data_IF_718224196614
#
_entry.id   IF_718224196614
#
_cell.length_a   1.000
_cell.length_b   1.000
_cell.length_c   1.000
_cell.angle_alpha   90.00
_cell.angle_beta   90.00
_cell.angle_gamma   90.00
#
_symmetry.space_group_name_H-M   'P 1'
#
loop_
_entity.id
_entity.type
_entity.pdbx_description
1 polymer ?
#
# COMPACT_ATOMS: atom_id res chain seq x y z
N UNK A 1 22.22 2.88 -37.39
CA UNK A 1 21.45 2.54 -35.19
C UNK A 1 21.80 4.45 -34.66
N UNK A 2 20.72 4.61 -34.22
CA UNK A 2 20.67 6.03 -34.37
C UNK A 2 20.64 6.22 -32.72
N UNK A 3 21.70 6.26 -31.65
CA UNK A 3 21.51 6.57 -30.55
C UNK A 3 20.71 7.99 -30.38
N UNK A 4 19.91 8.10 -29.86
CA UNK A 4 19.20 9.50 -29.45
C UNK A 4 20.58 9.79 -28.06
N UNK A 5 20.16 11.32 -28.03
CA UNK A 5 21.28 12.11 -27.23
C UNK A 5 19.99 11.54 -25.69
N UNK A 6 20.41 11.70 -24.67
CA UNK A 6 20.18 10.76 -23.67
C UNK A 6 19.72 12.93 -22.78
N UNK A 7 19.01 13.53 -22.80
CA UNK A 7 18.53 14.08 -21.59
C UNK A 7 19.56 13.99 -20.28
N UNK A 8 20.24 14.78 -19.55
CA UNK A 8 20.60 14.61 -18.66
C UNK A 8 19.78 16.35 -17.37
N UNK A 9 19.01 15.79 -16.61
CA UNK A 9 18.48 16.79 -15.75
C UNK A 9 19.19 16.53 -14.29
N UNK A 10 20.17 17.52 -13.87
CA UNK A 10 20.31 17.67 -12.73
C UNK A 10 19.41 17.64 -11.97
N UNK A 11 18.75 17.48 -11.10
CA UNK A 11 17.66 17.73 -9.87
C UNK A 11 18.36 19.17 -8.96
N UNK A 12 18.37 20.49 -8.72
CA UNK A 12 18.94 21.57 -8.29
C UNK A 12 19.40 20.86 -6.82
N UNK A 13 20.64 21.29 -6.18
CA UNK A 13 20.95 20.60 -4.73
C UNK A 13 20.36 21.35 -3.79
N UNK A 14 19.42 22.65 -4.12
CA UNK A 14 18.88 23.68 -3.17
C UNK A 14 17.52 23.32 -2.46
N UNK A 15 17.21 22.02 -3.59
CA UNK A 15 15.74 21.70 -2.89
C UNK A 15 15.54 20.45 -1.78
N UNK A 16 16.71 20.36 -1.09
CA UNK A 16 16.86 19.72 0.11
C UNK A 16 16.34 20.55 1.38
N UNK A 17 15.87 20.22 2.50
CA UNK A 17 16.01 20.85 3.75
C UNK A 17 17.30 20.83 4.30
N UNK A 18 17.34 21.68 5.39
CA UNK A 18 19.03 22.06 5.93
C UNK A 18 19.34 20.77 6.74
N UNK A 19 18.21 20.29 7.33
CA UNK A 19 18.32 19.04 8.50
C UNK A 19 18.92 18.17 7.47
N UNK A 20 19.30 18.15 6.61
CA UNK A 20 19.70 16.89 5.43
C UNK A 20 21.59 17.01 6.04
N UNK A 21 22.22 16.30 5.94
CA UNK A 21 23.66 15.70 6.15
C UNK A 21 24.06 16.30 4.78
N UNK A 22 25.16 17.40 4.73
CA UNK A 22 26.19 17.88 3.18
C UNK A 22 26.61 17.04 2.39
N UNK A 23 26.66 15.88 3.07
CA UNK A 23 27.12 14.94 1.97
C UNK A 23 26.05 14.23 1.07
N UNK A 24 24.54 14.05 1.85
CA UNK A 24 23.44 13.63 0.85
C UNK A 24 23.14 14.96 0.07
N UNK A 25 23.49 16.43 0.30
CA UNK A 25 23.14 17.51 -0.58
C UNK A 25 24.01 17.51 -2.08
N UNK A 26 25.00 16.59 -1.60
CA UNK A 26 26.43 16.62 -2.90
C UNK A 26 26.23 15.08 -3.58
N UNK A 27 25.35 14.33 -3.04
CA UNK A 27 25.14 12.89 -4.10
C UNK A 27 24.29 13.63 -5.20
N UNK A 28 25.44 13.04 -6.42
CA UNK A 28 24.40 13.46 -7.79
C UNK A 28 23.60 12.54 -7.67
N UNK A 29 22.49 13.27 -7.79
CA UNK A 29 20.70 13.00 -8.66
C UNK A 29 20.92 13.34 -10.23
N UNK A 30 20.73 11.61 -10.60
CA UNK A 30 21.04 11.59 -12.05
C UNK A 30 19.74 10.95 -12.27
N UNK A 31 18.66 12.14 -13.22
CA UNK A 31 17.66 11.36 -13.58
C UNK A 31 18.07 11.50 -14.91
N UNK A 32 18.37 10.19 -15.65
CA UNK A 32 18.42 10.08 -17.32
C UNK A 32 16.97 9.76 -17.90
N UNK A 33 16.88 10.41 -18.97
CA UNK A 33 16.01 10.69 -19.73
C UNK A 33 16.74 9.04 -20.63
N UNK A 34 16.02 7.70 -20.61
CA UNK A 34 16.54 6.80 -21.57
C UNK A 34 15.56 6.60 -22.61
N UNK A 35 15.85 6.98 -23.67
CA UNK A 35 15.17 7.07 -25.06
C UNK A 35 13.35 7.87 -24.37
N UNK A 36 12.97 7.57 -26.09
CA UNK A 36 11.53 8.45 -26.03
C UNK A 36 11.01 8.66 -24.66
N UNK A 37 10.46 8.06 -24.13
CA UNK A 37 9.27 7.59 -23.03
C UNK A 37 9.97 7.00 -21.52
N UNK A 38 11.12 6.93 -21.65
CA UNK A 38 11.82 6.51 -20.00
C UNK A 38 12.66 7.44 -19.71
N UNK A 39 12.21 6.95 -17.88
CA UNK A 39 13.14 7.93 -16.68
C UNK A 39 13.87 6.60 -16.07
N UNK A 40 14.90 6.72 -16.34
CA UNK A 40 16.06 6.40 -15.06
C UNK A 40 15.96 7.48 -13.85
N UNK A 41 15.92 7.03 -12.38
CA UNK A 41 16.36 7.36 -11.43
C UNK A 41 17.73 6.49 -10.20
N UNK A 42 18.56 7.53 -10.23
CA UNK A 42 19.64 7.07 -9.31
C UNK A 42 19.54 7.81 -7.96
N UNK A 43 19.61 6.85 -7.08
CA UNK A 43 18.88 7.05 -5.90
C UNK A 43 20.50 6.91 -4.47
N UNK A 44 20.46 7.86 -3.57
CA UNK A 44 21.11 7.47 -2.49
C UNK A 44 21.01 6.18 -1.55
N UNK A 45 21.70 5.01 -1.10
CA UNK A 45 20.41 4.18 -0.63
C UNK A 45 20.05 4.49 0.66
N UNK A 46 20.40 5.63 1.57
CA UNK A 46 19.76 5.53 2.68
C UNK A 46 18.30 5.40 2.80
N UNK A 47 17.46 5.20 3.57
CA UNK A 47 16.28 5.02 3.61
C UNK A 47 15.85 6.45 3.18
N UNK A 48 16.37 6.72 4.34
CA UNK A 48 15.03 8.32 4.59
C UNK A 48 15.69 9.53 3.45
N UNK A 49 16.55 9.46 3.16
CA UNK A 49 16.65 10.05 1.82
C UNK A 49 16.18 9.92 0.97
N UNK A 50 16.00 8.60 0.35
CA UNK A 50 15.40 7.76 -0.83
C UNK A 50 13.82 8.07 -0.48
N UNK A 51 13.03 8.32 0.34
CA UNK A 51 12.15 8.38 0.85
C UNK A 51 11.56 9.64 0.64
N UNK A 52 12.32 10.62 1.14
CA UNK A 52 12.47 12.16 0.73
C UNK A 52 12.27 12.30 -1.08
N UNK A 53 13.34 11.90 -1.66
CA UNK A 53 13.32 12.34 -2.78
C UNK A 53 12.26 11.39 -3.73
N UNK A 54 11.54 10.57 -3.30
CA UNK A 54 10.53 10.02 -3.86
C UNK A 54 9.69 10.73 -3.87
N UNK A 55 9.02 11.29 -2.73
CA UNK A 55 8.03 11.89 -1.98
C UNK A 55 7.67 13.18 -3.20
N UNK A 56 9.16 14.03 -3.14
CA UNK A 56 9.55 15.55 -3.45
C UNK A 56 9.60 15.45 -4.71
N UNK A 57 10.79 14.66 -4.84
CA UNK A 57 11.05 14.75 -6.33
C UNK A 57 10.73 14.44 -7.71
N UNK A 58 10.59 12.96 -7.32
CA UNK A 58 10.14 11.88 -8.66
C UNK A 58 8.97 11.26 -8.46
N UNK A 59 8.39 11.56 -7.64
CA UNK A 59 6.74 11.37 -8.26
C UNK A 59 6.28 12.46 -8.69
N UNK A 60 6.30 13.46 -7.95
CA UNK A 60 6.11 14.81 -8.92
C UNK A 60 6.71 14.80 -10.47
N UNK A 61 7.85 14.68 -10.74
CA UNK A 61 8.21 14.82 -11.85
C UNK A 61 7.62 13.34 -13.11
N UNK A 62 7.03 12.21 -12.52
CA UNK A 62 6.12 11.02 -13.16
C UNK A 62 5.41 11.87 -13.54
N UNK A 63 4.37 12.24 -12.62
CA UNK A 63 3.60 12.55 -12.70
C UNK A 63 3.27 13.92 -13.69
N UNK A 64 4.31 14.65 -14.03
CA UNK A 64 4.54 15.63 -15.01
C UNK A 64 4.69 15.02 -16.32
N UNK A 65 5.26 14.08 -16.25
CA UNK A 65 6.15 13.81 -17.49
C UNK A 65 5.05 12.70 -18.59
N UNK A 66 4.46 11.94 -17.08
CA UNK A 66 3.24 10.53 -18.10
C UNK A 66 2.16 10.80 -17.55
N UNK A 67 0.99 11.12 -18.87
CA UNK A 67 -0.47 11.46 -18.20
C UNK A 67 -0.35 10.17 -17.59
N UNK A 68 -0.19 9.58 -16.38
CA UNK A 68 -0.97 8.66 -15.17
C UNK A 68 -2.21 8.41 -15.67
N UNK A 69 -3.27 7.34 -15.52
CA UNK A 69 -4.28 7.49 -15.28
C UNK A 69 -4.59 6.54 -13.73
N UNK A 70 -5.30 7.00 -12.96
CA UNK A 70 -5.66 6.62 -11.52
C UNK A 70 -5.69 5.15 -11.53
N UNK A 71 -5.64 4.24 -10.65
CA UNK A 71 -5.96 3.07 -10.38
C UNK A 71 -7.01 2.94 -9.29
N UNK A 72 -8.20 2.77 -9.21
CA UNK A 72 -9.15 2.47 -8.50
C UNK A 72 -8.77 0.94 -7.57
N UNK A 73 -8.33 0.65 -6.17
CA UNK A 73 -7.87 -0.24 -5.10
C UNK A 73 -9.12 -0.17 -4.08
N UNK A 74 -9.36 -1.38 -3.97
CA UNK A 74 -10.30 -1.94 -2.43
C UNK A 74 -10.07 -2.93 -2.12
N UNK A 75 -9.08 -2.86 -0.76
CA UNK A 75 -8.45 -4.01 -0.17
C UNK A 75 -9.65 -4.29 1.40
N UNK A 76 -9.52 -5.63 1.27
CA UNK A 76 -10.51 -6.44 2.39
C UNK A 76 -9.13 -6.92 3.13
N UNK A 77 -9.39 -7.41 4.55
CA UNK A 77 -8.74 -7.61 5.19
C UNK A 77 -9.37 -9.26 5.71
N UNK A 78 -9.10 -10.19 5.73
CA UNK A 78 -9.31 -11.50 6.11
C UNK A 78 -8.69 -12.29 6.95
N UNK A 79 -9.38 -13.22 7.80
CA UNK A 79 -8.51 -13.81 8.96
C UNK A 79 -8.99 -14.92 9.25
N UNK A 80 -8.37 -16.53 9.69
CA UNK A 80 -9.18 -17.36 10.13
C UNK A 80 -9.26 -18.74 8.41
N UNK A 81 -8.85 -18.15 8.13
CA UNK A 81 -8.97 -19.40 6.04
C UNK A 81 -7.43 -19.02 5.60
N UNK A 82 -7.16 -20.32 5.41
CA UNK A 82 -6.07 -20.76 4.33
C UNK A 82 -6.38 -19.94 3.34
N UNK A 83 -5.29 -19.64 2.36
CA UNK A 83 -5.01 -18.89 0.91
C UNK A 83 -5.51 -19.94 0.04
N UNK A 84 -5.57 -21.16 -0.06
CA UNK A 84 -6.02 -22.32 -0.96
C UNK A 84 -7.44 -22.51 -0.31
N UNK A 85 -7.70 -22.46 0.89
CA UNK A 85 -9.59 -22.79 1.10
C UNK A 85 -9.98 -21.52 0.40
N UNK A 86 -9.41 -20.07 0.69
CA UNK A 86 -10.30 -18.70 0.03
C UNK A 86 -10.46 -18.98 -0.94
N UNK A 87 -9.16 -19.35 -2.11
CA UNK A 87 -9.22 -19.05 -3.44
C UNK A 87 -10.20 -20.43 -4.00
N UNK A 88 -10.73 -21.56 -3.50
CA UNK A 88 -11.51 -22.49 -4.02
C UNK A 88 -12.88 -22.17 -3.67
N UNK A 89 -12.99 -21.59 -2.39
CA UNK A 89 -14.30 -21.07 -2.27
C UNK A 89 -14.90 -20.13 -2.97
N UNK A 90 -13.67 -18.77 -3.16
CA UNK A 90 -14.50 -17.93 -3.98
C UNK A 90 -14.29 -17.90 -5.40
N UNK A 91 -13.47 -19.16 -6.30
CA UNK A 91 -13.21 -19.12 -7.33
C UNK A 91 -15.08 -18.57 -8.19
N UNK A 92 -15.68 -18.88 -8.66
CA UNK A 92 -16.94 -18.52 -9.07
C UNK A 92 -16.77 -17.12 -8.83
N UNK A 93 -16.92 -16.47 -8.09
CA UNK A 93 -16.96 -15.13 -7.84
C UNK A 93 -15.79 -14.39 -8.42
N UNK A 94 -14.38 -14.98 -8.42
CA UNK A 94 -13.75 -14.57 -8.74
C UNK A 94 -14.03 -14.22 -9.88
N UNK A 95 -14.05 -15.71 -10.82
CA UNK A 95 -14.34 -15.96 -12.33
C UNK A 95 -15.84 -14.52 -12.97
N UNK A 96 -16.58 -14.34 -12.34
CA UNK A 96 -17.45 -13.41 -12.20
C UNK A 96 -16.79 -11.87 -12.37
N UNK A 97 -15.51 -11.76 -12.27
CA UNK A 97 -15.59 -10.18 -11.95
C UNK A 97 -15.36 -9.57 -13.79
N UNK A 98 -15.49 -8.02 -13.62
CA UNK A 98 -15.18 -7.60 -15.00
C UNK A 98 -13.79 -7.88 -15.10
N UNK A 99 -13.32 -8.05 -16.69
CA UNK A 99 -11.94 -8.03 -17.81
C UNK A 99 -11.57 -6.85 -16.90
N UNK A 100 -11.66 -5.73 -16.34
CA UNK A 100 -10.86 -4.42 -16.04
C UNK A 100 -10.55 -4.71 -14.64
N UNK A 101 -10.70 -5.31 -13.89
CA UNK A 101 -10.53 -6.22 -12.42
C UNK A 101 -9.54 -6.91 -12.60
N UNK A 102 -8.85 -6.81 -11.23
CA UNK A 102 -7.38 -7.80 -10.62
C UNK A 102 -7.78 -7.76 -9.64
N UNK A 103 -7.88 -9.36 -9.16
CA UNK A 103 -7.89 -9.56 -7.86
C UNK A 103 -6.56 -9.96 -7.30
N UNK A 104 -6.29 -9.67 -6.41
CA UNK A 104 -4.62 -10.06 -5.91
C UNK A 104 -4.63 -10.77 -4.03
N UNK A 105 -4.00 -11.69 -3.76
CA UNK A 105 -4.15 -12.41 -2.75
C UNK A 105 -2.60 -12.07 -2.07
N UNK A 106 -2.71 -10.96 -0.69
CA UNK A 106 -1.59 -11.03 -0.49
C UNK A 106 -1.65 -11.43 1.45
N UNK A 107 -1.18 -12.66 1.08
CA UNK A 107 -0.99 -13.22 2.31
C UNK A 107 0.32 -12.54 3.48
N UNK A 108 -0.48 -12.32 4.66
CA UNK A 108 0.68 -12.41 5.96
C UNK A 108 0.62 -13.37 6.83
N UNK A 109 1.09 -13.71 7.86
CA UNK A 109 1.18 -14.56 9.16
C UNK A 109 -0.25 -15.09 9.16
N UNK A 110 -1.31 -14.49 9.88
CA UNK A 110 -2.64 -14.41 10.03
C UNK A 110 -3.61 -13.99 9.35
N UNK A 111 -3.52 -13.62 8.36
CA UNK A 111 -4.65 -12.25 7.61
C UNK A 111 -3.98 -12.88 6.02
N UNK A 112 -5.10 -12.50 5.34
CA UNK A 112 -5.04 -12.25 4.21
C UNK A 112 -5.57 -10.91 3.67
N UNK A 113 -5.06 -10.06 2.61
CA UNK A 113 -5.26 -8.88 2.13
C UNK A 113 -5.32 -9.14 0.79
N UNK A 114 -7.26 -9.59 0.16
CA UNK A 114 -7.60 -9.18 -0.85
C UNK A 114 -7.82 -7.96 -1.27
N UNK A 115 -7.09 -7.79 -2.81
CA UNK A 115 -6.96 -6.29 -3.42
C UNK A 115 -7.93 -6.44 -4.47
N UNK A 116 -8.77 -5.89 -4.87
CA UNK A 116 -9.70 -5.62 -6.24
C UNK A 116 -8.89 -4.24 -6.44
N UNK A 117 -8.49 -4.29 -7.63
CA UNK A 117 -7.54 -3.12 -8.30
C UNK A 117 -8.65 -2.93 -9.84
N UNK A 118 -8.95 -2.00 -10.21
CA UNK A 118 -9.51 -1.82 -11.10
C UNK A 118 -8.93 -0.34 -11.75
N UNK A 119 -8.29 -1.33 -13.53
CA UNK A 119 -7.77 0.21 -13.96
C UNK A 119 -8.36 1.09 -14.96
N UNK A 120 -8.44 2.25 -15.27
CA UNK A 120 -8.75 3.14 -15.63
C UNK A 120 -10.37 3.30 -15.48
N UNK A 121 -11.03 3.31 -13.42
CA UNK A 121 -11.95 3.59 -12.92
C UNK A 121 -12.90 4.49 -13.83
N UNK A 122 -14.45 4.41 -13.77
CA UNK A 122 -15.04 5.41 -14.73
C UNK A 122 -16.24 5.54 -13.26
N UNK A 123 -17.05 6.73 -13.23
CA UNK A 123 -18.45 7.36 -12.11
C UNK A 123 -19.11 5.66 -11.54
N UNK A 124 -18.81 4.99 -12.68
CA UNK A 124 -19.65 3.38 -12.02
C UNK A 124 -18.86 2.10 -11.48
N UNK A 125 -17.45 2.96 -11.04
CA UNK A 125 -16.35 1.50 -10.69
C UNK A 125 -16.56 1.74 -9.01
N UNK A 126 -16.79 2.50 -8.67
CA UNK A 126 -17.37 1.91 -6.66
C UNK A 126 -18.20 1.79 -6.47
N UNK A 127 -19.28 1.40 -7.12
CA UNK A 127 -20.45 1.35 -6.58
C UNK A 127 -21.05 -0.29 -7.29
N UNK A 128 -20.02 -0.39 -8.58
CA UNK A 128 -19.62 -2.05 -8.80
C UNK A 128 -18.91 -3.17 -7.72
N UNK A 129 -17.75 -2.27 -7.56
CA UNK A 129 -17.03 -2.99 -6.56
C UNK A 129 -17.21 -3.25 -5.41
N UNK A 130 -18.67 -2.24 -4.64
CA UNK A 130 -19.03 -2.42 -3.74
C UNK A 130 -20.14 -3.57 -3.62
N UNK A 131 -20.87 -3.70 -4.52
CA UNK A 131 -21.63 -5.09 -4.91
C UNK A 131 -20.78 -6.29 -4.83
N UNK A 132 -19.76 -6.37 -5.30
CA UNK A 132 -18.82 -7.10 -5.15
C UNK A 132 -18.44 -8.03 -4.11
N UNK A 133 -18.39 -6.89 -3.34
CA UNK A 133 -17.72 -7.00 -2.10
C UNK A 133 -18.84 -7.23 -1.18
N UNK A 134 -20.24 -7.04 -1.51
CA UNK A 134 -21.58 -7.48 -0.71
C UNK A 134 -21.53 -9.20 -1.06
N UNK A 135 -21.19 -9.14 -2.28
CA UNK A 135 -21.27 -10.61 -2.96
C UNK A 135 -20.49 -11.59 -2.13
N UNK A 136 -19.20 -11.04 -1.86
CA UNK A 136 -18.29 -12.04 -1.34
C UNK A 136 -18.61 -12.04 0.21
N UNK A 137 -19.28 -11.14 0.44
CA UNK A 137 -19.43 -10.91 1.77
C UNK A 137 -20.23 -12.18 2.49
N UNK A 138 -21.21 -12.46 1.54
CA UNK A 138 -21.91 -13.82 1.62
C UNK A 138 -21.53 -14.71 1.68
N UNK A 139 -20.32 -15.11 0.73
CA UNK A 139 -19.45 -16.23 0.57
C UNK A 139 -18.49 -16.62 1.64
N UNK A 140 -18.42 -15.86 2.49
CA UNK A 140 -16.87 -15.67 3.67
C UNK A 140 -17.40 -15.11 4.63
N UNK A 141 -18.34 -14.75 5.23
CA UNK A 141 -18.68 -13.51 6.48
C UNK A 141 -18.08 -13.94 7.55
N UNK A 142 -17.77 -14.48 8.00
CA UNK A 142 -17.10 -14.95 9.37
C UNK A 142 -15.61 -14.72 8.96
N UNK A 143 -15.00 -14.52 8.18
CA UNK A 143 -13.96 -14.35 7.85
C UNK A 143 -13.21 -12.71 7.42
N UNK A 144 -13.89 -12.41 6.75
CA UNK A 144 -13.77 -10.67 6.56
C UNK A 144 -14.14 -10.02 7.97
N UNK A 145 -12.65 -9.01 8.15
CA UNK A 145 -12.47 -8.37 9.61
C UNK A 145 -12.36 -6.52 9.09
N UNK A 146 -12.20 -6.43 8.05
CA UNK A 146 -11.92 -5.01 7.83
C UNK A 146 -12.35 -4.91 5.90
N UNK A 147 -12.88 -3.76 5.76
CA UNK A 147 -13.40 -3.24 4.18
C UNK A 147 -12.04 -2.23 3.74
N UNK A 148 -11.33 -2.06 4.62
CA UNK A 148 -9.89 -0.91 4.06
C UNK A 148 -8.60 -1.92 4.48
N UNK A 149 -7.58 -1.44 3.59
CA UNK A 149 -6.01 -1.34 3.93
C UNK A 149 -5.48 -0.64 5.29
N UNK A 150 -5.83 -1.83 6.83
CA UNK A 150 -5.88 -1.74 8.06
C UNK A 150 -4.96 -2.58 8.90
N UNK A 151 -3.97 -1.92 9.51
CA UNK A 151 -3.01 -3.63 10.08
C UNK A 151 -4.38 -4.07 11.11
N UNK A 152 -3.62 -5.37 11.26
CA UNK A 152 -4.58 -5.93 12.87
C UNK A 152 -4.80 -5.03 13.64
N UNK A 153 -3.45 -4.75 14.32
CA UNK A 153 -3.20 -3.92 15.38
C UNK A 153 -4.02 -2.57 15.68
N UNK A 154 -4.18 -1.81 14.70
CA UNK A 154 -5.31 -0.86 14.20
C UNK A 154 -6.64 -1.04 14.10
N UNK A 155 -6.99 -2.07 13.91
CA UNK A 155 -8.19 -2.35 13.38
C UNK A 155 -8.61 -2.88 15.08
N UNK A 156 -7.91 -3.68 15.98
CA UNK A 156 -8.44 -4.02 17.45
C UNK A 156 -8.31 -2.53 18.62
N UNK A 157 -7.20 -1.97 18.03
CA UNK A 157 -7.49 -0.52 18.87
C UNK A 157 -8.73 0.49 18.33
N UNK A 158 -9.18 0.13 17.02
CA UNK A 158 -10.45 0.59 16.70
C UNK A 158 -11.84 0.30 17.65
N UNK A 159 -11.52 -1.13 17.33
CA UNK A 159 -12.56 -1.73 18.13
C UNK A 159 -12.70 -1.91 19.85
N UNK A 160 -11.38 -2.00 20.93
CA UNK A 160 -10.75 -1.40 21.92
C UNK A 160 -12.29 -0.13 22.34
N UNK A 161 -11.88 0.40 21.71
CA UNK A 161 -12.17 2.50 21.75
C UNK A 161 -13.52 2.29 21.45
N UNK A 162 -14.04 1.94 20.46
CA UNK A 162 -15.76 1.55 20.15
C UNK A 162 -16.49 1.03 21.11
N UNK A 163 -15.91 0.57 21.72
CA UNK A 163 -16.54 -0.99 22.95
C UNK A 163 -16.43 -0.54 24.45
N UNK A 164 -15.48 0.98 24.32
CA UNK A 164 -15.26 0.93 25.63
C UNK A 164 -14.58 0.03 26.33
N UNK A 165 -13.59 -0.80 25.95
CA UNK A 165 -12.62 -2.07 26.29
C UNK A 165 -11.27 -1.48 26.34
N UNK A 166 -10.71 -2.15 27.56
CA UNK A 166 -9.26 -2.04 28.15
C UNK A 166 -8.55 -2.80 27.64
N UNK A 167 -7.48 -3.02 27.15
CA UNK A 167 -6.71 -4.69 26.97
C UNK A 167 -5.45 -4.34 28.01
N UNK A 168 -5.53 -5.78 28.73
CA UNK A 168 -3.80 -6.19 29.16
C UNK A 168 -3.33 -7.05 28.67
N UNK A 169 -1.86 -7.32 28.42
CA UNK A 169 -1.80 -8.38 27.71
C UNK A 169 -0.26 -9.10 28.99
N UNK A 170 -0.05 -10.65 29.39
CA UNK A 170 1.18 -11.09 29.45
C UNK A 170 0.98 -12.12 28.62
N UNK A 171 2.51 -11.73 28.15
CA UNK A 171 3.26 -12.38 27.48
C UNK A 171 4.44 -13.61 27.89
N UNK A 172 4.72 -14.58 27.45
CA UNK A 172 5.92 -15.77 27.75
C UNK A 172 6.76 -15.68 26.48
N UNK A 173 6.47 -16.36 25.80
CA UNK A 173 7.65 -16.57 24.45
C UNK A 173 7.68 -15.48 23.26
N UNK A 174 6.05 -14.93 23.70
CA UNK A 174 6.04 -13.22 22.41
C UNK A 174 7.01 -12.46 22.64
N UNK A 175 7.40 -11.94 23.91
CA UNK A 175 8.73 -11.21 24.64
C UNK A 175 8.29 -10.02 24.61
N UNK A 176 7.08 -9.62 24.68
CA UNK A 176 6.43 -8.30 24.94
C UNK A 176 6.15 -7.97 23.28
N UNK A 177 6.14 -8.60 22.38
CA UNK A 177 5.64 -8.52 21.03
C UNK A 177 4.08 -8.08 20.68
N UNK A 178 3.20 -8.58 21.52
CA UNK A 178 1.98 -8.28 21.42
C UNK A 178 1.37 -6.61 22.29
N UNK A 179 2.28 -6.35 23.20
CA UNK A 179 2.34 -5.40 24.12
C UNK A 179 2.69 -4.22 22.88
N UNK A 180 3.85 -4.37 22.11
CA UNK A 180 4.83 -3.88 21.25
C UNK A 180 3.79 -3.11 20.10
N UNK A 181 3.37 -4.16 19.35
CA UNK A 181 2.01 -3.71 18.41
C UNK A 181 0.98 -3.09 18.53
N UNK A 182 0.55 -3.27 19.77
CA UNK A 182 -0.51 -2.14 20.50
C UNK A 182 -0.19 -0.80 20.48
N UNK A 183 0.75 -1.01 21.57
CA UNK A 183 1.55 0.16 22.19
C UNK A 183 2.04 1.14 21.00
N UNK A 184 2.95 0.60 19.76
CA UNK A 184 3.01 1.35 18.19
C UNK A 184 1.54 1.90 17.67
N UNK A 185 0.40 1.77 17.87
CA UNK A 185 -0.93 2.87 17.34
C UNK A 185 -1.14 3.96 17.89
N UNK A 186 -0.99 5.23 17.26
CA UNK A 186 -1.31 6.00 18.15
C UNK A 186 -2.79 6.10 19.10
N UNK A 187 -2.38 6.63 20.15
CA UNK A 187 -3.98 6.94 20.72
C UNK A 187 -4.09 5.20 21.45
N UNK A 188 -2.91 4.39 21.60
CA UNK A 188 -3.11 3.04 22.47
C UNK A 188 -3.70 2.79 23.69
N UNK A 189 -3.36 4.46 24.19
CA UNK A 189 -3.28 4.84 25.96
C UNK A 189 -5.16 5.28 26.36
N UNK A 190 -5.77 4.84 25.66
CA UNK A 190 -7.10 5.08 25.49
C UNK A 190 -7.86 3.16 25.76
N UNK A 191 -6.60 2.16 25.78
CA UNK A 191 -7.63 1.02 26.24
C UNK A 191 -6.66 -0.03 26.46
#
# INVERSE_FOLDING_TARGET
VGTAPGIMMEVPSNSLPETLPERSRRASRRVELVGRNKLLFSMPGVPFEMRYLMEHEIIPLIKKHYNLKPVFHKTLLLTGIAESILAEKISDWEDSLAKNVRLAYLPAYSSIRLRLSVYQPDDTTESYINAKVEELKRIVPENIIAYEDIKLEELVGKLLKDKHCTVATAESCTGGKVASLITSVSGSSEY
#
